data_IF_933307305386
#
_entry.id   IF_933307305386
#
_cell.length_a   1.000
_cell.length_b   1.000
_cell.length_c   1.000
_cell.angle_alpha   90.00
_cell.angle_beta   90.00
_cell.angle_gamma   90.00
#
_symmetry.space_group_name_H-M   'P 1'
#
loop_
_entity.id
_entity.type
_entity.pdbx_description
1 polymer ?
#
# COMPACT_ATOMS: atom_id res chain seq x y z
N UNK A 1 -0.64 6.08 12.45
CA UNK A 1 0.79 5.96 12.34
C UNK A 1 2.06 7.08 11.36
N UNK A 2 2.28 8.24 12.29
CA UNK A 2 2.66 8.99 11.49
C UNK A 2 4.31 8.60 10.71
N UNK A 3 5.23 8.33 11.43
CA UNK A 3 6.53 7.85 10.86
C UNK A 3 6.38 7.13 9.55
N UNK A 4 5.69 5.38 9.62
CA UNK A 4 5.99 4.83 8.58
C UNK A 4 5.28 5.73 7.38
N UNK A 5 3.98 6.45 7.26
CA UNK A 5 3.17 7.00 6.50
C UNK A 5 4.59 8.28 5.81
N UNK A 6 5.37 8.88 6.30
CA UNK A 6 6.22 10.04 6.46
C UNK A 6 7.46 9.16 5.61
N UNK A 7 7.99 8.15 5.88
CA UNK A 7 8.29 6.96 4.99
C UNK A 7 7.83 7.08 3.68
N UNK A 8 6.48 6.45 3.46
CA UNK A 8 5.70 5.68 2.37
C UNK A 8 5.99 6.99 1.59
N UNK A 9 5.93 7.96 1.84
CA UNK A 9 4.98 9.41 0.94
C UNK A 9 6.82 9.89 0.84
N UNK A 10 7.70 10.20 1.59
CA UNK A 10 9.01 10.28 1.51
C UNK A 10 9.94 10.01 0.62
N UNK A 11 9.89 8.77 0.73
CA UNK A 11 11.17 8.13 0.19
C UNK A 11 10.89 7.48 -1.06
N UNK A 12 10.98 8.24 -2.23
CA UNK A 12 10.92 8.22 -3.50
C UNK A 12 11.36 7.83 -4.51
N UNK A 13 13.29 7.65 -3.88
CA UNK A 13 14.44 7.10 -4.53
C UNK A 13 14.81 6.14 -4.82
N UNK A 14 15.03 5.16 -5.65
CA UNK A 14 15.79 4.06 -6.03
C UNK A 14 16.16 3.54 -4.72
N UNK A 15 17.21 4.46 -4.10
CA UNK A 15 18.02 3.50 -3.17
C UNK A 15 16.84 3.52 -2.09
N UNK A 16 15.82 4.31 -1.62
CA UNK A 16 15.02 3.83 -0.52
C UNK A 16 13.56 3.15 -0.79
N UNK A 17 13.77 1.99 -2.12
CA UNK A 17 12.99 1.42 -2.47
C UNK A 17 12.45 0.11 -1.53
N UNK A 18 13.10 -0.47 -0.97
CA UNK A 18 13.40 -1.52 0.03
C UNK A 18 12.61 -1.47 1.15
N UNK A 19 13.69 0.12 1.77
CA UNK A 19 12.67 0.78 3.12
C UNK A 19 11.57 1.20 3.30
N UNK A 20 10.59 1.88 1.53
CA UNK A 20 9.43 1.96 1.23
C UNK A 20 8.51 0.61 1.32
N UNK A 21 8.96 -0.17 0.76
CA UNK A 21 8.36 -1.75 0.89
C UNK A 21 8.35 -2.19 2.15
N UNK A 22 9.78 -2.31 3.07
CA UNK A 22 9.21 -2.82 4.35
C UNK A 22 7.66 -1.87 5.11
N UNK A 23 8.15 -0.61 4.96
CA UNK A 23 7.19 0.46 5.64
C UNK A 23 5.71 0.26 5.15
N UNK A 24 5.52 -0.09 4.17
CA UNK A 24 4.16 -0.34 3.19
C UNK A 24 3.82 -1.90 3.77
N UNK A 25 4.43 -2.83 3.74
CA UNK A 25 4.30 -3.96 4.90
C UNK A 25 4.36 -3.86 6.09
N UNK A 26 4.89 -3.32 6.69
CA UNK A 26 4.61 -2.89 8.18
C UNK A 26 3.46 -2.36 8.21
N UNK A 27 2.85 -1.13 7.86
CA UNK A 27 1.51 -0.55 7.71
C UNK A 27 0.23 -1.49 7.34
N UNK A 28 0.41 -1.97 6.40
CA UNK A 28 -0.78 -3.40 5.67
C UNK A 28 -0.55 -4.50 7.00
N UNK A 29 0.39 -4.81 7.60
CA UNK A 29 0.07 -5.99 8.54
C UNK A 29 -0.27 -5.25 9.76
N UNK A 30 -0.57 -3.88 10.47
CA UNK A 30 -0.75 -3.21 11.62
C UNK A 30 -2.55 -3.26 11.19
N UNK A 31 -2.68 -3.02 9.64
CA UNK A 31 -4.27 -2.72 9.18
C UNK A 31 -4.40 -4.07 9.75
N UNK A 32 -4.28 -5.11 9.23
CA UNK A 32 -4.84 -6.67 9.65
C UNK A 32 -5.15 -6.80 11.27
N UNK A 33 -3.92 -6.41 12.21
CA UNK A 33 -4.19 -6.36 13.49
C UNK A 33 -5.24 -5.71 13.93
N UNK A 34 -5.01 -4.45 13.71
CA UNK A 34 -5.90 -3.66 14.07
C UNK A 34 -7.84 -3.87 14.16
N UNK A 35 -7.73 -4.03 12.43
CA UNK A 35 -9.16 -4.19 11.80
C UNK A 35 -9.34 -2.92 11.59
N UNK A 36 -10.62 -2.89 10.88
CA UNK A 36 -11.10 -1.95 9.81
C UNK A 36 -11.27 -0.84 10.76
N UNK A 37 -11.90 -0.96 11.97
CA UNK A 37 -12.78 0.96 12.87
C UNK A 37 -11.04 1.65 13.06
N UNK A 38 -10.14 1.04 13.19
CA UNK A 38 -9.06 1.48 14.06
C UNK A 38 -8.32 1.90 12.70
N UNK A 39 -7.87 1.48 12.02
CA UNK A 39 -7.02 1.50 10.83
C UNK A 39 -8.14 2.31 9.56
N UNK A 40 -9.52 2.33 9.60
CA UNK A 40 -9.96 3.58 8.49
C UNK A 40 -9.58 4.34 8.04
N UNK A 41 -8.91 5.59 8.48
CA UNK A 41 -8.04 6.42 8.60
C UNK A 41 -7.03 6.96 7.76
N UNK A 42 -6.06 5.95 8.91
CA UNK A 42 -4.50 5.29 8.00
C UNK A 42 -4.47 4.47 6.60
N UNK A 43 -5.75 3.55 6.82
CA UNK A 43 -6.18 3.08 5.50
C UNK A 43 -6.29 3.89 3.79
N UNK A 44 -6.85 5.10 4.64
CA UNK A 44 -7.20 5.79 2.98
C UNK A 44 -6.02 6.89 2.40
N UNK A 45 -5.43 7.03 3.74
CA UNK A 45 -4.19 7.68 3.26
C UNK A 45 -3.16 6.77 2.57
N UNK A 46 -2.72 5.48 2.92
CA UNK A 46 -2.45 4.38 2.45
C UNK A 46 -2.66 4.19 0.88
N UNK A 47 -4.18 4.40 0.70
CA UNK A 47 -4.55 3.62 -0.12
C UNK A 47 -4.52 5.18 -1.30
N UNK A 48 -4.33 6.35 -1.19
CA UNK A 48 -3.96 7.71 -2.16
C UNK A 48 -2.33 7.42 -2.24
N UNK A 49 -1.79 7.14 -1.22
CA UNK A 49 0.09 6.73 -1.78
C UNK A 49 0.48 5.82 -3.04
N UNK A 50 -0.58 4.12 -2.13
CA UNK A 50 -0.12 3.22 -2.97
C UNK A 50 -1.19 3.73 -4.43
N UNK A 51 -2.19 3.90 -4.89
CA UNK A 51 -3.22 4.61 -6.14
C UNK A 51 -1.32 5.62 -7.08
N UNK A 52 -1.09 6.56 -6.31
CA UNK A 52 -0.08 7.58 -6.95
C UNK A 52 1.14 6.63 -7.57
N UNK A 53 1.68 5.26 -6.40
CA UNK A 53 3.18 4.97 -6.50
C UNK A 53 2.86 4.07 -7.90
N UNK A 54 1.29 3.53 -7.89
CA UNK A 54 1.12 2.73 -9.36
C UNK A 54 0.68 3.33 -10.09
N UNK A 55 0.61 4.66 -10.37
CA UNK A 55 0.30 5.85 -11.33
C UNK A 55 2.16 6.06 -11.73
N UNK A 56 2.61 6.16 -11.36
CA UNK A 56 4.07 6.76 -10.97
C UNK A 56 4.69 4.77 -12.29
N UNK A 57 5.07 5.21 -13.37
CA UNK A 57 5.68 4.22 -14.06
C UNK A 57 6.69 3.27 -13.51
N UNK A 58 6.53 2.09 -12.61
CA UNK A 58 7.46 1.17 -11.96
C UNK A 58 8.19 0.85 -12.86
N UNK A 59 9.14 0.35 -12.74
CA UNK A 59 9.97 -0.40 -14.11
C UNK A 59 9.01 -1.98 -13.69
N UNK A 60 9.36 -2.56 -14.98
CA UNK A 60 8.59 -4.06 -14.94
C UNK A 60 9.24 -4.91 -14.04
N UNK A 61 10.81 -5.17 -13.79
CA UNK A 61 11.16 -6.00 -12.46
C UNK A 61 11.58 -5.04 -11.25
N UNK A 62 10.96 -4.15 -10.97
CA UNK A 62 11.20 -3.84 -9.46
C UNK A 62 10.34 -4.64 -8.55
N UNK A 63 11.05 -4.74 -7.36
CA UNK A 63 10.46 -6.22 -6.49
C UNK A 63 9.77 -5.38 -5.57
N UNK A 64 9.25 -3.86 -5.75
CA UNK A 64 8.31 -2.69 -4.72
C UNK A 64 6.57 -3.14 -5.39
N UNK A 65 7.20 -3.71 -6.84
CA UNK A 65 5.59 -4.28 -7.56
C UNK A 65 5.22 -5.46 -6.37
N UNK A 66 5.75 -6.65 -6.01
CA UNK A 66 5.40 -8.22 -5.32
C UNK A 66 4.89 -7.81 -3.60
N UNK A 67 5.64 -6.28 -3.14
CA UNK A 67 5.64 -6.26 -1.99
C UNK A 67 3.70 -5.11 -1.82
N UNK A 68 3.56 -4.37 -3.03
CA UNK A 68 2.56 -3.68 -3.44
C UNK A 68 1.58 -4.71 -3.60
N UNK A 69 1.45 -5.74 -4.60
CA UNK A 69 0.30 -6.39 -4.58
C UNK A 69 0.23 -7.27 -3.25
N UNK A 70 1.45 -7.70 -2.18
CA UNK A 70 0.82 -8.09 -0.69
C UNK A 70 0.23 -7.23 -0.19
N UNK A 71 0.48 -5.77 -0.34
CA UNK A 71 0.06 -4.76 0.53
C UNK A 71 -1.97 -5.06 0.32
N UNK A 72 -1.71 -4.58 -1.24
CA UNK A 72 -3.28 -4.83 -1.28
C UNK A 72 -4.41 -6.17 -1.06
N UNK A 73 -3.88 -7.14 -0.83
CA UNK A 73 -4.56 -8.69 -0.58
C UNK A 73 -4.78 -8.26 0.96
N UNK A 74 -3.65 -7.87 1.49
CA UNK A 74 -3.38 -7.11 3.49
C UNK A 74 -5.02 -6.29 3.62
N UNK A 75 -4.90 -5.23 2.68
CA UNK A 75 -5.55 -4.17 2.75
C UNK A 75 -6.92 -4.40 2.76
N UNK A 76 -7.60 -5.35 1.32
CA UNK A 76 -8.51 -6.43 1.09
C UNK A 76 -9.48 -7.01 2.10
N UNK A 77 -8.69 -7.65 2.90
CA UNK A 77 -8.77 -8.70 4.04
C UNK A 77 -9.14 -7.65 5.32
N UNK A 78 -8.96 -6.38 5.69
CA UNK A 78 -8.86 -5.78 6.31
C UNK A 78 -10.61 -4.62 6.16
N UNK A 79 -9.89 -4.19 5.07
CA UNK A 79 -11.30 -3.07 4.94
C UNK A 79 -12.35 -4.27 4.18
N UNK A 80 -12.93 -4.94 3.29
CA UNK A 80 -13.73 -6.02 3.24
C UNK A 80 -14.38 -5.19 1.97
N UNK A 81 -15.78 -4.65 1.95
CA UNK A 81 -16.25 -4.22 0.99
C UNK A 81 -16.23 -2.92 1.06
N UNK A 82 -15.63 -2.24 1.46
CA UNK A 82 -15.12 -0.47 1.32
C UNK A 82 -13.69 -0.68 0.30
N UNK A 83 -12.97 -2.40 0.14
CA UNK A 83 -12.42 -2.14 -0.69
C UNK A 83 -12.62 -1.96 -2.57
N UNK A 84 -13.86 -2.40 -2.75
CA UNK A 84 -14.48 -2.23 -3.50
C UNK A 84 -14.53 -1.03 -4.20
N UNK A 85 -14.38 0.10 -3.40
CA UNK A 85 -14.31 1.26 -4.62
C UNK A 85 -12.64 1.13 -5.08
N UNK A 86 -11.57 0.85 -4.33
CA UNK A 86 -10.49 0.67 -5.41
C UNK A 86 -9.88 -0.49 -6.43
N UNK A 87 -10.59 -1.49 -6.38
CA UNK A 87 -10.45 -2.25 -7.32
C UNK A 87 -10.23 -2.06 -8.93
N UNK A 88 -10.53 -0.90 -9.31
CA UNK A 88 -10.27 -0.25 -10.57
C UNK A 88 -9.00 0.14 -11.01
N UNK A 89 -8.29 0.09 -9.66
CA UNK A 89 -6.87 0.43 -9.84
C UNK A 89 -6.03 -0.78 -9.47
N UNK A 90 -6.77 -1.60 -8.43
CA UNK A 90 -5.68 -3.28 -8.26
C UNK A 90 -5.68 -4.29 -8.94
N UNK A 91 -6.69 -4.03 -10.00
CA UNK A 91 -6.94 -5.06 -11.08
C UNK A 91 -6.28 -5.33 -12.13
N UNK A 92 -5.80 -3.69 -12.23
CA UNK A 92 -4.89 -3.89 -13.75
C UNK A 92 -3.50 -5.06 -13.44
N UNK A 93 -2.59 -4.19 -12.50
CA UNK A 93 -1.48 -5.20 -12.58
C UNK A 93 -1.50 -6.32 -11.97
N UNK A 94 -2.84 -7.55 -11.36
CA UNK A 94 -3.23 -8.52 -11.36
C UNK A 94 -3.42 -9.33 -12.59
N UNK A 95 -3.49 -8.99 -13.81
CA UNK A 95 -4.21 -9.35 -15.09
C UNK A 95 -3.19 -9.69 -15.88
#
# INVERSE_FOLDING_TARGET
MPYLKAILVNATDKSNCMLRAKSMECISLVGMAFGKEKFRDDAKQVMEVLMSLQGSQMETDDPTTSYMLQAWARLCKCLGQDFLLYMSVVMPPLL
#
